data_IF_698795005120
#
_entry.id   IF_698795005120
#
_cell.length_a   1.000
_cell.length_b   1.000
_cell.length_c   1.000
_cell.angle_alpha   90.00
_cell.angle_beta   90.00
_cell.angle_gamma   90.00
#
_symmetry.space_group_name_H-M   'P 1'
#
loop_
_entity.id
_entity.type
_entity.pdbx_description
1 polymer ?
#
# COMPACT_ATOMS: atom_id res chain seq x y z
N UNK A 1 -6.07 -16.49 8.02
CA UNK A 1 -5.43 -15.52 8.92
C UNK A 1 -7.41 -15.02 9.07
N UNK A 2 -7.77 -15.22 8.45
CA UNK A 2 -9.32 -14.52 8.80
C UNK A 2 -9.80 -15.07 10.43
N UNK A 3 -9.93 -15.74 10.75
CA UNK A 3 -10.29 -17.04 12.16
C UNK A 3 -9.24 -16.81 13.22
N UNK A 4 -8.22 -16.09 13.20
CA UNK A 4 -8.02 -15.16 14.25
C UNK A 4 -8.14 -13.42 14.21
N UNK A 5 -8.73 -12.97 15.27
CA UNK A 5 -8.75 -11.74 15.69
C UNK A 5 -8.56 -10.79 15.21
N UNK A 6 -7.42 -10.52 15.28
CA UNK A 6 -6.33 -9.53 14.46
C UNK A 6 -6.05 -9.88 12.93
N UNK A 7 -6.84 -10.72 11.98
CA UNK A 7 -6.62 -10.92 10.76
C UNK A 7 -8.29 -11.10 10.15
N UNK A 8 -9.40 -10.03 11.28
CA UNK A 8 -10.13 -10.17 9.95
C UNK A 8 -10.24 -9.19 9.33
N UNK A 9 -9.49 -8.42 8.73
CA UNK A 9 -9.77 -6.82 7.88
C UNK A 9 -8.48 -7.33 7.24
N UNK A 10 -7.61 -8.77 7.19
CA UNK A 10 -6.77 -8.84 5.68
C UNK A 10 -7.23 -9.20 4.64
N UNK A 11 -6.67 -8.28 4.19
CA UNK A 11 -6.97 -8.59 2.52
C UNK A 11 -5.62 -8.07 1.56
N UNK A 12 -5.76 -9.12 0.03
CA UNK A 12 -4.62 -8.87 -0.77
C UNK A 12 -5.47 -6.85 -1.59
N UNK A 13 -3.73 -6.40 -1.26
CA UNK A 13 -3.81 -5.22 -1.86
C UNK A 13 -3.28 -4.51 -3.14
N UNK A 14 -2.87 -5.84 -3.37
CA UNK A 14 -2.27 -5.40 -4.84
C UNK A 14 -1.62 -6.91 -5.39
N UNK A 15 -0.48 -7.04 -6.52
CA UNK A 15 -0.30 -8.12 -7.35
C UNK A 15 1.66 -7.87 -7.68
N UNK A 16 2.56 -8.68 -8.19
CA UNK A 16 3.87 -7.94 -8.33
C UNK A 16 3.47 -8.07 -9.88
N UNK A 17 4.06 -7.29 -10.71
CA UNK A 17 4.69 -7.28 -12.19
C UNK A 17 5.95 -7.29 -12.50
N UNK A 18 6.29 -7.69 -13.91
CA UNK A 18 7.51 -7.68 -14.46
C UNK A 18 7.64 -5.76 -14.68
N UNK A 19 8.93 -5.48 -13.97
CA UNK A 19 9.27 -3.75 -13.97
C UNK A 19 10.71 -3.90 -12.97
N UNK A 20 10.67 -2.66 -13.00
CA UNK A 20 11.87 -1.70 -12.54
C UNK A 20 11.50 -0.91 -11.17
N UNK A 21 11.27 -2.04 -10.55
CA UNK A 21 10.85 -1.62 -8.76
C UNK A 21 10.01 -0.45 -8.44
N UNK A 22 9.18 -0.22 -9.08
CA UNK A 22 8.00 0.82 -8.97
C UNK A 22 6.45 0.21 -8.75
N UNK A 23 5.80 1.12 -7.88
CA UNK A 23 5.08 0.85 -6.82
C UNK A 23 3.57 2.45 -7.34
N UNK A 24 2.74 1.41 -8.28
CA UNK A 24 1.46 1.99 -8.70
C UNK A 24 0.36 1.57 -8.31
N UNK A 25 -0.70 2.86 -7.63
CA UNK A 25 -1.81 2.88 -7.01
C UNK A 25 -2.58 2.97 -8.79
N UNK A 26 -3.84 1.97 -8.13
CA UNK A 26 -5.20 1.79 -8.79
C UNK A 26 -6.17 2.60 -8.08
N UNK A 27 -6.74 3.83 -8.67
CA UNK A 27 -7.30 4.50 -8.02
C UNK A 27 -8.87 4.31 -8.00
N UNK A 28 -9.76 4.55 -7.09
CA UNK A 28 -11.56 4.25 -7.05
C UNK A 28 -11.92 4.82 -8.44
N UNK A 29 -11.25 5.62 -9.40
CA UNK A 29 -11.72 5.95 -10.07
C UNK A 29 -11.57 5.38 -11.54
N UNK A 30 -10.56 4.55 -11.06
CA UNK A 30 -10.28 3.89 -12.28
C UNK A 30 -8.87 4.01 -12.83
N UNK A 31 -8.08 5.32 -12.64
CA UNK A 31 -7.16 5.49 -12.85
C UNK A 31 -6.07 4.76 -12.14
N UNK A 32 -4.68 5.02 -12.48
CA UNK A 32 -3.01 4.96 -11.97
C UNK A 32 -2.59 6.03 -11.57
N UNK A 33 -2.02 5.73 -10.47
CA UNK A 33 -1.28 7.03 -9.70
C UNK A 33 0.40 6.11 -9.31
N UNK A 34 1.38 7.12 -9.28
CA UNK A 34 2.57 6.87 -8.83
C UNK A 34 2.81 6.89 -7.46
N UNK A 35 3.10 5.76 -6.76
CA UNK A 35 3.62 5.72 -5.17
C UNK A 35 5.03 6.15 -4.85
N UNK A 36 5.09 7.63 -4.52
CA UNK A 36 6.57 7.99 -4.18
C UNK A 36 6.71 7.30 -2.67
N UNK A 37 8.13 7.24 -2.24
CA UNK A 37 8.79 7.69 -1.27
C UNK A 37 8.44 8.55 -0.52
N UNK A 38 7.95 9.25 1.16
CA UNK A 38 8.10 10.46 1.72
C UNK A 38 8.98 10.87 1.62
N UNK A 39 9.46 12.47 1.78
CA UNK A 39 10.31 12.99 1.94
C UNK A 39 11.19 13.52 3.51
N UNK A 40 10.22 12.21 4.46
CA UNK A 40 10.62 12.25 5.80
C UNK A 40 9.45 12.07 6.41
N UNK A 41 9.80 11.63 8.15
CA UNK A 41 8.62 11.55 9.01
C UNK A 41 7.29 12.64 8.91
N UNK A 42 6.18 12.59 8.96
CA UNK A 42 5.22 13.31 8.59
C UNK A 42 4.92 14.08 10.01
N UNK A 43 4.98 13.24 11.51
CA UNK A 43 5.09 14.08 12.91
C UNK A 43 6.33 13.58 13.60
N UNK A 44 6.83 14.26 14.55
CA UNK A 44 7.60 14.00 15.54
C UNK A 44 6.92 13.03 16.27
N UNK A 45 7.84 12.05 16.69
CA UNK A 45 7.48 10.96 17.57
C UNK A 45 6.01 9.62 17.58
N UNK A 46 6.14 9.51 16.18
CA UNK A 46 5.26 8.98 15.79
C UNK A 46 5.79 7.31 15.96
N UNK A 47 6.62 7.16 16.54
CA UNK A 47 6.68 5.28 17.07
C UNK A 47 7.41 5.85 18.39
#
# INVERSE_FOLDING_TARGET
MREHPLGREAEIVGRLESGTGSVWLRTVLGGTRGVEMPTGLPLPRIC
#
